data_IF_760119437999
#
_entry.id   IF_760119437999
#
_cell.length_a   1.000
_cell.length_b   1.000
_cell.length_c   1.000
_cell.angle_alpha   90.00
_cell.angle_beta   90.00
_cell.angle_gamma   90.00
#
_symmetry.space_group_name_H-M   'P 1'
#
loop_
_entity.id
_entity.type
_entity.pdbx_description
1 polymer ?
#
# COMPACT_ATOMS: atom_id res chain seq x y z
N UNK A 1 -2.40 2.63 15.77
CA UNK A 1 -0.61 2.24 15.14
C UNK A 1 -0.27 1.85 13.86
N UNK A 2 -0.62 2.57 13.01
CA UNK A 2 0.02 1.86 11.97
C UNK A 2 1.48 0.83 11.66
N UNK A 3 1.80 -0.39 11.86
CA UNK A 3 2.90 -1.16 11.68
C UNK A 3 3.35 -1.68 10.40
N UNK A 4 4.51 -0.74 10.26
CA UNK A 4 5.29 -1.22 9.07
C UNK A 4 6.55 -2.24 9.59
N UNK A 5 6.85 -3.22 8.37
CA UNK A 5 8.01 -4.44 8.40
C UNK A 5 8.29 -4.47 7.22
N UNK A 6 9.91 -5.69 7.65
CA UNK A 6 10.34 -5.72 6.09
C UNK A 6 10.60 -7.15 6.65
N UNK A 7 10.29 -8.09 5.81
CA UNK A 7 10.94 -9.66 5.75
C UNK A 7 11.87 -9.83 4.84
N UNK A 8 12.84 -10.81 5.23
CA UNK A 8 14.24 -11.41 4.00
C UNK A 8 14.46 -12.61 4.50
N UNK A 9 13.89 -13.19 3.43
CA UNK A 9 13.65 -14.99 3.11
C UNK A 9 14.52 -15.86 2.58
N UNK A 10 15.01 -16.64 2.90
CA UNK A 10 15.97 -17.85 2.02
C UNK A 10 17.09 -17.44 2.78
N UNK A 11 17.61 -17.10 4.15
CA UNK A 11 18.87 -16.89 4.70
C UNK A 11 19.06 -18.25 4.64
N UNK A 12 20.14 -18.83 4.69
CA UNK A 12 21.29 -20.30 4.40
C UNK A 12 20.95 -20.31 5.79
N UNK A 13 20.03 -21.96 6.02
CA UNK A 13 19.74 -22.82 7.07
C UNK A 13 18.08 -22.67 7.00
N UNK A 14 17.60 -21.79 6.58
CA UNK A 14 16.12 -21.28 6.70
C UNK A 14 15.73 -22.58 5.95
N UNK A 15 14.76 -23.49 7.17
CA UNK A 15 13.80 -24.13 6.17
C UNK A 15 12.31 -24.35 6.13
N UNK A 16 11.88 -25.29 5.26
CA UNK A 16 10.20 -24.86 5.20
C UNK A 16 9.59 -24.81 6.04
N UNK A 17 9.77 -25.39 7.41
CA UNK A 17 9.08 -25.51 8.54
C UNK A 17 9.29 -24.22 8.94
N UNK A 18 10.04 -23.06 9.16
CA UNK A 18 10.55 -21.43 9.23
C UNK A 18 9.71 -20.97 8.94
N UNK A 19 9.45 -21.07 7.73
CA UNK A 19 8.92 -20.62 6.35
C UNK A 19 7.51 -20.69 6.49
N UNK A 20 7.14 -21.36 6.69
CA UNK A 20 5.12 -21.91 7.31
C UNK A 20 5.11 -21.28 7.92
N UNK A 21 6.13 -21.10 9.43
CA UNK A 21 5.90 -20.62 10.95
C UNK A 21 5.82 -19.36 10.36
N UNK A 22 6.68 -18.67 9.62
CA UNK A 22 6.52 -16.97 9.44
C UNK A 22 5.24 -16.60 8.81
N UNK A 23 4.57 -17.55 7.56
CA UNK A 23 3.71 -17.57 6.52
C UNK A 23 2.32 -17.08 8.14
N UNK A 24 2.24 -18.33 8.98
CA UNK A 24 1.30 -18.18 10.15
C UNK A 24 1.29 -16.55 10.55
N UNK A 25 2.45 -16.57 11.31
CA UNK A 25 2.33 -15.82 11.96
C UNK A 25 2.35 -13.98 10.62
N UNK A 26 2.59 -14.06 9.72
CA UNK A 26 2.31 -12.79 8.90
C UNK A 26 0.56 -12.84 8.88
N UNK A 27 -0.01 -13.82 8.88
CA UNK A 27 -1.42 -13.91 8.59
C UNK A 27 -2.01 -13.32 10.34
N UNK A 28 -1.29 -13.63 10.91
CA UNK A 28 -2.02 -13.54 12.39
C UNK A 28 -1.66 -11.87 13.10
N UNK A 29 -0.69 -11.78 12.72
CA UNK A 29 -0.20 -10.08 12.58
C UNK A 29 -0.56 -9.21 11.98
N UNK A 30 -1.29 -9.26 10.91
CA UNK A 30 -1.91 -8.76 9.53
C UNK A 30 -1.46 -7.57 9.86
N UNK A 31 -0.15 -6.42 9.43
CA UNK A 31 0.56 -5.54 9.12
C UNK A 31 -0.14 -5.09 8.33
N UNK A 32 -0.13 -3.47 8.79
CA UNK A 32 -0.65 -2.69 7.38
C UNK A 32 0.28 -2.44 6.45
N UNK A 33 1.29 -2.60 6.77
CA UNK A 33 2.70 -2.41 5.65
C UNK A 33 3.45 -3.27 5.34
N UNK A 34 3.65 -4.01 4.53
CA UNK A 34 4.87 -5.31 4.93
C UNK A 34 5.91 -5.58 2.91
N UNK A 35 6.71 -5.27 3.60
CA UNK A 35 8.10 -5.69 2.39
C UNK A 35 8.35 -6.76 2.23
N UNK A 36 8.73 -8.02 1.49
CA UNK A 36 9.56 -9.00 1.54
C UNK A 36 10.68 -8.92 0.31
N UNK A 37 11.88 -9.53 0.85
CA UNK A 37 13.27 -9.58 0.16
C UNK A 37 13.01 -10.50 0.06
N UNK A 38 14.25 -11.55 -1.57
CA UNK A 38 14.51 -12.66 -1.16
C UNK A 38 16.39 -12.36 -0.39
N UNK A 39 17.04 -13.33 0.37
CA UNK A 39 18.72 -13.40 0.74
C UNK A 39 19.69 -13.12 -0.23
N UNK A 40 20.04 -11.89 -0.31
CA UNK A 40 21.48 -12.06 -1.36
C UNK A 40 22.76 -11.96 -0.35
N UNK A 41 23.86 -12.92 -0.56
CA UNK A 41 24.88 -13.30 -0.26
C UNK A 41 25.77 -11.62 -0.67
N UNK A 42 25.87 -10.82 0.66
CA UNK A 42 27.12 -9.40 0.30
C UNK A 42 28.17 -9.81 1.06
N UNK A 43 29.46 -9.77 0.30
CA UNK A 43 30.68 -9.99 0.72
C UNK A 43 30.99 -8.93 1.81
N UNK A 44 32.01 -9.78 2.87
CA UNK A 44 31.87 -9.40 4.10
C UNK A 44 31.15 -9.16 5.69
N UNK A 45 30.01 -9.48 4.93
CA UNK A 45 28.86 -10.02 6.31
C UNK A 45 29.33 -11.02 6.54
N UNK A 46 28.40 -11.27 8.01
CA UNK A 46 28.95 -12.52 8.68
C UNK A 46 28.27 -13.75 8.36
N UNK A 47 27.41 -13.48 7.59
CA UNK A 47 26.37 -14.89 6.79
C UNK A 47 27.40 -15.17 5.91
N UNK A 48 27.96 -14.23 5.18
CA UNK A 48 28.80 -14.77 3.49
C UNK A 48 30.19 -15.69 3.96
N UNK A 49 30.50 -15.07 5.57
CA UNK A 49 32.07 -15.73 6.00
C UNK A 49 31.68 -17.12 6.56
N UNK A 50 30.57 -17.13 7.34
CA UNK A 50 30.06 -18.32 8.50
C UNK A 50 29.39 -19.11 7.53
N UNK A 51 28.10 -18.67 6.84
CA UNK A 51 27.26 -19.58 5.50
C UNK A 51 27.41 -19.82 4.37
N UNK A 52 27.05 -21.14 4.10
CA UNK A 52 26.95 -21.29 2.57
C UNK A 52 25.32 -20.89 2.02
N UNK A 53 25.47 -20.36 1.18
CA UNK A 53 23.92 -19.55 0.40
C UNK A 53 24.03 -21.18 0.17
N UNK A 54 22.43 -22.04 0.27
CA UNK A 54 22.69 -23.64 -0.07
C UNK A 54 20.83 -23.62 -0.54
N UNK A 55 20.43 -22.11 -0.20
CA UNK A 55 18.92 -22.00 -1.17
C UNK A 55 18.85 -22.10 -2.36
N UNK A 56 18.36 -22.42 -2.93
CA UNK A 56 18.21 -21.94 -4.57
C UNK A 56 17.58 -20.59 -4.77
N UNK A 57 18.13 -19.49 -6.07
CA UNK A 57 17.00 -18.86 -5.83
C UNK A 57 15.86 -18.48 -6.18
N UNK A 58 15.62 -19.59 -6.98
CA UNK A 58 13.78 -19.99 -7.06
C UNK A 58 12.74 -19.91 -6.01
N UNK A 59 13.73 -20.86 -5.53
CA UNK A 59 13.04 -21.24 -3.71
C UNK A 59 12.87 -19.91 -2.81
N UNK A 60 13.66 -19.24 -3.19
CA UNK A 60 13.78 -17.70 -2.56
C UNK A 60 12.66 -16.67 -3.15
N UNK A 61 12.69 -16.72 -4.10
CA UNK A 61 11.53 -16.01 -5.51
C UNK A 61 10.33 -16.25 -4.61
N UNK A 62 9.99 -17.98 -5.01
CA UNK A 62 8.45 -18.61 -4.60
C UNK A 62 8.39 -18.08 -2.89
N UNK A 63 9.42 -17.90 -2.20
CA UNK A 63 9.02 -17.63 -0.59
C UNK A 63 8.76 -16.15 -0.34
N UNK A 64 9.10 -15.45 -1.06
CA UNK A 64 8.96 -13.83 -1.37
C UNK A 64 7.89 -13.62 -2.24
N UNK A 65 7.26 -14.72 -2.99
CA UNK A 65 6.09 -14.19 -4.15
C UNK A 65 5.12 -14.56 -3.22
N UNK A 66 4.50 -16.12 -2.53
CA UNK A 66 4.28 -16.47 -1.15
C UNK A 66 3.58 -15.27 -0.42
N UNK A 67 4.45 -14.50 0.25
CA UNK A 67 4.87 -13.57 1.65
C UNK A 67 3.86 -12.28 0.97
N UNK A 68 4.26 -11.92 -0.60
CA UNK A 68 3.57 -10.69 -0.99
C UNK A 68 2.28 -10.92 -1.35
N UNK A 69 1.88 -12.32 -1.70
CA UNK A 69 0.28 -12.49 -1.91
C UNK A 69 -0.26 -12.77 -0.72
N UNK A 70 -0.13 -13.37 0.26
CA UNK A 70 -0.69 -13.19 2.13
C UNK A 70 -1.11 -11.54 2.52
N UNK A 71 0.22 -11.15 1.78
CA UNK A 71 -0.03 -9.61 2.24
C UNK A 71 -1.11 -8.85 1.55
N UNK A 72 -0.79 -8.57 0.58
CA UNK A 72 -1.86 -8.41 -1.02
C UNK A 72 -3.60 -8.78 -0.03
N UNK A 73 -3.38 -9.78 0.28
CA UNK A 73 -4.91 -10.05 0.98
C UNK A 73 -5.40 -9.81 2.28
N UNK A 74 -4.58 -9.33 2.95
CA UNK A 74 -4.36 -8.36 4.42
C UNK A 74 -4.42 -7.30 3.92
N UNK A 75 -3.78 -6.37 3.12
CA UNK A 75 -4.01 -5.08 2.77
C UNK A 75 -4.69 -4.65 2.24
N UNK A 76 -5.84 -5.68 1.15
CA UNK A 76 -7.36 -5.75 0.78
C UNK A 76 -8.43 -5.93 1.28
N UNK A 77 -7.93 -6.68 2.53
CA UNK A 77 -8.91 -6.63 3.78
C UNK A 77 -8.81 -5.40 4.46
N UNK A 78 -7.60 -5.21 4.66
CA UNK A 78 -7.41 -3.55 5.81
C UNK A 78 -7.94 -2.37 4.91
N UNK A 79 -7.86 -2.42 3.61
CA UNK A 79 -8.16 -1.09 2.60
C UNK A 79 -9.48 -1.09 2.48
N UNK A 80 -10.65 -2.15 2.21
CA UNK A 80 -12.07 -2.60 2.38
C UNK A 80 -12.92 -1.97 3.53
N UNK A 81 -12.24 -1.94 4.85
CA UNK A 81 -12.47 -1.12 6.15
C UNK A 81 -12.82 0.00 6.35
N UNK A 82 -11.86 0.62 5.86
CA UNK A 82 -11.52 2.21 5.09
C UNK A 82 -12.70 2.73 4.80
N UNK A 83 -13.61 2.33 3.90
CA UNK A 83 -14.43 2.71 2.98
C UNK A 83 -15.30 3.09 3.76
N UNK A 84 -16.38 4.31 3.44
CA UNK A 84 -17.29 4.96 4.78
C UNK A 84 -16.50 5.81 5.65
N UNK A 85 -15.19 5.83 5.97
CA UNK A 85 -14.42 6.85 7.01
C UNK A 85 -14.17 8.07 5.66
N UNK A 86 -13.64 9.16 7.11
CA UNK A 86 -12.95 9.80 6.91
C UNK A 86 -11.58 9.92 6.71
N UNK A 87 -10.83 10.36 5.96
CA UNK A 87 -9.13 10.28 5.89
C UNK A 87 -8.73 11.55 5.87
N UNK A 88 -7.51 11.92 6.72
CA UNK A 88 -6.50 13.22 6.10
C UNK A 88 -5.80 12.88 5.31
N UNK A 89 -5.44 13.42 3.78
CA UNK A 89 -4.79 13.15 2.86
C UNK A 89 -4.10 14.38 2.63
N UNK A 90 -3.26 14.23 1.91
CA UNK A 90 -2.18 15.36 1.73
C UNK A 90 -2.20 15.14 -0.04
N UNK A 91 -1.90 16.08 -0.62
CA UNK A 91 -2.03 16.22 -1.98
C UNK A 91 -0.98 16.44 -2.52
N UNK A 92 -0.29 15.14 -3.44
CA UNK A 92 0.93 14.61 -3.24
C UNK A 92 1.20 15.21 -5.11
N UNK A 93 0.57 14.92 -6.12
CA UNK A 93 0.55 15.00 -7.31
C UNK A 93 -0.72 15.32 -7.81
N UNK A 94 -0.84 15.95 -9.30
CA UNK A 94 -2.06 16.23 -9.94
C UNK A 94 -1.39 15.20 -11.07
N UNK A 95 -3.04 14.48 -11.44
CA UNK A 95 -3.07 13.30 -12.62
C UNK A 95 -4.19 13.92 -13.64
N UNK A 96 -4.20 13.30 -15.33
CA UNK A 96 -5.57 13.83 -15.72
C UNK A 96 -6.58 14.28 -15.41
N UNK A 97 -7.08 12.70 -14.43
CA UNK A 97 -8.93 12.60 -14.28
C UNK A 97 -8.65 12.50 -12.48
N UNK A 98 -7.57 12.64 -11.73
CA UNK A 98 -7.55 12.44 -10.24
C UNK A 98 -6.72 13.63 -9.78
N UNK A 99 -6.61 13.80 -8.40
CA UNK A 99 -5.49 14.20 -7.39
C UNK A 99 -5.24 13.17 -6.91
N UNK A 100 -3.89 12.80 -6.37
CA UNK A 100 -3.32 11.32 -6.18
C UNK A 100 -2.47 12.12 -4.72
N UNK A 101 -2.69 11.65 -3.85
CA UNK A 101 -2.50 11.85 -2.14
C UNK A 101 -2.11 10.92 -1.42
N UNK A 102 -1.98 11.02 -0.36
CA UNK A 102 -1.84 9.82 1.01
C UNK A 102 -2.26 10.32 2.19
N UNK A 103 -2.52 9.18 2.50
CA UNK A 103 -3.03 9.44 4.42
C UNK A 103 -1.33 9.20 4.72
N UNK A 104 -1.78 9.33 5.99
CA UNK A 104 -0.69 9.42 7.40
C UNK A 104 0.28 8.37 7.53
N UNK A 105 -0.54 7.32 6.85
CA UNK A 105 0.49 6.27 7.19
C UNK A 105 0.86 5.68 6.16
N UNK A 106 0.85 6.14 5.13
CA UNK A 106 1.60 5.89 3.76
C UNK A 106 2.74 6.98 3.18
N UNK A 107 3.80 6.20 2.89
CA UNK A 107 5.09 6.73 2.66
C UNK A 107 4.73 7.16 0.85
N UNK A 108 5.26 8.14 0.14
CA UNK A 108 4.72 8.74 -0.88
C UNK A 108 5.64 7.62 -1.78
N UNK A 109 5.25 7.46 -3.30
CA UNK A 109 5.28 6.33 -4.30
C UNK A 109 5.73 4.62 -3.84
N UNK A 110 5.64 4.52 -2.65
CA UNK A 110 5.44 2.88 -2.17
C UNK A 110 3.86 2.73 -1.81
N UNK A 111 3.48 3.14 -1.03
CA UNK A 111 2.70 2.51 -0.26
C UNK A 111 0.77 2.89 -1.30
N UNK A 112 -0.13 2.59 -0.62
CA UNK A 112 -1.01 3.22 -0.56
C UNK A 112 -1.60 4.54 -1.37
N UNK A 113 -2.20 4.47 -2.32
CA UNK A 113 -2.57 6.07 -3.09
C UNK A 113 -3.87 6.52 -2.34
N UNK A 114 -4.23 7.20 -2.46
CA UNK A 114 -6.16 8.00 -2.54
C UNK A 114 -6.35 8.85 -3.45
N UNK A 115 -6.95 7.87 -4.47
CA UNK A 115 -7.70 8.95 -5.91
C UNK A 115 -8.62 9.72 -5.40
N UNK A 116 -8.60 11.18 -5.90
CA UNK A 116 -9.60 11.82 -5.53
C UNK A 116 -10.07 12.14 -6.88
N UNK A 117 -11.46 11.82 -7.47
CA UNK A 117 -11.36 12.55 -8.71
C UNK A 117 -11.74 14.20 -8.48
N UNK A 118 -11.16 14.21 -9.63
CA UNK A 118 -11.33 15.70 -10.06
C UNK A 118 -13.35 15.79 -10.55
N UNK A 119 -13.42 16.53 -9.97
CA UNK A 119 -15.12 16.77 -10.42
C UNK A 119 -15.35 17.92 -11.30
N UNK A 120 -15.79 16.88 -12.32
CA UNK A 120 -15.97 17.43 -13.79
C UNK A 120 -17.03 18.54 -14.16
N UNK A 121 -17.22 19.52 -14.64
CA UNK A 121 -18.74 21.02 -14.30
C UNK A 121 -19.73 19.91 -14.70
N UNK A 122 -20.58 19.70 -13.66
CA UNK A 122 -21.50 18.76 -13.93
C UNK A 122 -22.59 19.77 -14.04
N UNK A 123 -23.21 20.35 -15.02
CA UNK A 123 -24.50 20.54 -15.35
C UNK A 123 -25.75 20.14 -14.44
N UNK A 124 -26.07 20.38 -13.39
CA UNK A 124 -27.39 20.42 -12.78
C UNK A 124 -27.95 21.36 -12.73
N UNK A 125 -28.93 20.56 -13.76
CA UNK A 125 -30.13 21.77 -13.85
C UNK A 125 -30.88 21.36 -13.37
N UNK A 126 -30.98 22.70 -12.45
CA UNK A 126 -32.00 22.70 -11.48
C UNK A 126 -32.96 24.23 -11.35
N UNK A 127 -34.02 23.98 -12.29
CA UNK A 127 -34.74 25.42 -12.22
C UNK A 127 -34.16 26.58 -13.50
N UNK A 128 -34.76 27.50 -13.19
CA UNK A 128 -34.04 28.59 -14.23
C UNK A 128 -32.66 29.30 -13.40
N UNK A 129 -31.84 29.12 -13.10
CA UNK A 129 -30.91 29.49 -11.95
C UNK A 129 -29.50 28.33 -12.60
N UNK A 130 -28.59 29.09 -13.24
CA UNK A 130 -27.57 28.22 -13.56
C UNK A 130 -26.26 28.24 -12.40
N UNK A 131 -26.66 27.60 -11.13
CA UNK A 131 -25.21 27.89 -10.29
C UNK A 131 -24.09 26.90 -11.11
N UNK A 132 -22.71 28.01 -10.81
CA UNK A 132 -21.69 27.13 -11.61
C UNK A 132 -21.24 26.61 -10.02
N UNK A 133 -21.64 25.13 -10.72
CA UNK A 133 -20.90 24.03 -9.32
C UNK A 133 -19.49 24.77 -9.38
N UNK A 134 -18.54 25.36 -8.12
CA UNK A 134 -17.65 25.77 -8.23
C UNK A 134 -16.76 24.04 -8.14
N UNK A 135 -15.71 23.95 -9.42
CA UNK A 135 -14.88 22.73 -9.35
C UNK A 135 -13.54 23.03 -7.86
N UNK A 136 -13.81 22.44 -7.33
CA UNK A 136 -12.47 22.45 -5.81
C UNK A 136 -11.35 22.04 -6.38
N UNK A 137 -10.76 23.15 -6.55
CA UNK A 137 -8.92 22.73 -6.96
C UNK A 137 -8.21 22.81 -5.97
N UNK A 138 -7.56 21.27 -5.73
CA UNK A 138 -7.14 20.87 -4.37
C UNK A 138 -5.49 21.57 -5.09
N UNK A 139 -4.65 21.88 -3.82
CA UNK A 139 -3.01 22.32 -4.18
C UNK A 139 -2.59 21.28 -3.91
N UNK A 140 -1.20 21.12 -4.31
CA UNK A 140 -0.30 20.14 -3.78
C UNK A 140 0.51 20.25 -3.00
N UNK A 141 1.21 19.58 -1.80
CA UNK A 141 1.56 19.73 -0.39
C UNK A 141 0.34 19.82 0.21
N UNK A 142 -0.93 20.53 -0.01
CA UNK A 142 -1.89 20.77 1.39
C UNK A 142 -2.37 19.90 1.56
N UNK A 143 -3.53 19.76 2.87
CA UNK A 143 -4.10 18.15 3.43
C UNK A 143 -5.63 18.82 3.29
N UNK A 144 -6.47 17.65 3.08
CA UNK A 144 -7.69 17.20 2.83
C UNK A 144 -8.09 16.63 3.77
N UNK A 145 -9.38 17.03 4.53
CA UNK A 145 -10.52 15.74 5.00
C UNK A 145 -11.30 15.31 3.96
N UNK A 146 -10.86 13.77 3.42
CA UNK A 146 -11.89 13.17 2.24
C UNK A 146 -12.38 11.94 2.96
N UNK A 147 -13.77 11.42 2.02
CA UNK A 147 -14.26 10.73 2.63
C UNK A 147 -14.28 9.27 1.66
N UNK A 148 -13.11 8.37 2.02
CA UNK A 148 -13.19 6.78 1.37
C UNK A 148 -14.71 6.45 0.61
N UNK A 149 -14.86 6.44 -0.57
CA UNK A 149 -15.99 5.73 -0.81
C UNK A 149 -15.71 4.16 -2.02
N UNK A 150 -14.15 4.04 -2.58
CA UNK A 150 -13.88 2.73 -2.80
C UNK A 150 -12.36 2.25 -2.46
N UNK A 151 -12.32 0.99 -2.50
CA UNK A 151 -11.11 0.44 -2.17
C UNK A 151 -10.39 -0.22 -3.27
N UNK A 152 -9.49 -0.44 -3.94
CA UNK A 152 -8.85 -1.84 -4.45
C UNK A 152 -7.48 -2.36 -4.40
N UNK A 153 -7.29 -3.22 -4.79
CA UNK A 153 -6.15 -4.25 -4.28
C UNK A 153 -4.75 -3.44 -3.43
N UNK A 154 -4.36 -2.13 -4.11
CA UNK A 154 -3.60 -0.84 -3.47
C UNK A 154 -3.84 0.49 -3.16
N UNK A 155 -5.15 0.87 -3.80
CA UNK A 155 -5.47 1.92 -4.18
C UNK A 155 -7.15 2.54 -3.64
N UNK A 156 -7.22 3.51 -2.60
CA UNK A 156 -8.36 4.13 -2.28
C UNK A 156 -8.55 5.32 -2.98
N UNK A 157 -10.26 5.22 -2.76
CA UNK A 157 -10.77 6.29 -3.70
C UNK A 157 -11.59 7.36 -3.05
N UNK A 158 -11.39 8.27 -3.60
CA UNK A 158 -12.14 9.60 -2.07
C UNK A 158 -12.62 10.52 -3.29
N UNK A 159 -13.67 11.06 -2.33
CA UNK A 159 -14.60 12.69 -2.62
C UNK A 159 -14.04 13.42 -1.11
N UNK A 160 -14.73 14.81 -1.49
CA UNK A 160 -14.42 15.42 -0.26
C UNK A 160 -15.90 15.52 0.26
#
# INVERSE_FOLDING_TARGET
>A
ICIRTTLLVGHPGETEEDFNELCEWVKEMKFERMGAFAYSEEEGTFSAQHYKDDIPQVEKERRVDTLVAIQQSISSELLSQMVGTQQRVVIDREEDEYYVGRTQYDSPEVDCEVLIKKSGIGNMKTGNEYRESGVQILEIGEFYTVTIIKSEDFDLYATL
#
